data_IF_377065273667
#
_entry.id   IF_377065273667
#
_cell.length_a   1.000
_cell.length_b   1.000
_cell.length_c   1.000
_cell.angle_alpha   90.00
_cell.angle_beta   90.00
_cell.angle_gamma   90.00
#
_symmetry.space_group_name_H-M   'P 1'
#
loop_
_entity.id
_entity.type
_entity.pdbx_description
1 polymer ?
#
# COMPACT_ATOMS: atom_id res chain seq x y z
N UNK A 1 30.49 -8.14 -40.28
CA UNK A 1 30.89 -6.38 -40.31
C UNK A 1 30.21 -6.67 -39.05
N UNK A 2 30.83 -6.53 -37.73
CA UNK A 2 30.64 -6.66 -35.99
C UNK A 2 30.22 -4.84 -35.92
N UNK A 3 29.24 -4.73 -35.00
CA UNK A 3 29.04 -3.49 -34.72
C UNK A 3 29.85 -3.74 -33.38
N UNK A 4 30.61 -2.62 -33.15
CA UNK A 4 31.17 -2.14 -31.84
C UNK A 4 30.47 -1.40 -31.42
N UNK A 5 30.56 -1.25 -30.12
CA UNK A 5 30.10 0.00 -28.87
C UNK A 5 29.14 0.26 -28.83
N UNK A 6 28.63 -0.63 -27.62
CA UNK A 6 27.81 0.28 -26.92
C UNK A 6 28.12 0.33 -25.23
N UNK A 7 29.32 1.23 -25.71
CA UNK A 7 30.16 1.25 -23.83
C UNK A 7 30.14 2.45 -23.49
N UNK A 8 28.93 3.17 -23.45
CA UNK A 8 28.50 4.41 -23.06
C UNK A 8 28.01 4.24 -21.61
N UNK A 9 27.26 3.37 -21.20
CA UNK A 9 26.05 3.33 -20.45
C UNK A 9 27.12 3.44 -18.93
N UNK A 10 27.23 4.23 -18.03
CA UNK A 10 27.44 4.15 -16.54
C UNK A 10 27.15 2.95 -16.07
N UNK A 11 27.57 2.20 -15.29
CA UNK A 11 27.28 1.08 -14.37
C UNK A 11 26.12 1.31 -13.75
N UNK A 12 24.75 0.52 -13.55
CA UNK A 12 23.53 0.74 -12.94
C UNK A 12 24.24 1.21 -11.54
N UNK A 13 23.92 2.29 -10.90
CA UNK A 13 23.82 2.74 -9.39
C UNK A 13 23.79 1.37 -8.65
N UNK A 14 24.25 0.65 -7.55
CA UNK A 14 23.46 -0.07 -6.97
C UNK A 14 22.48 0.77 -5.94
N UNK A 15 21.47 -0.96 -6.21
CA UNK A 15 20.12 -0.16 -5.60
C UNK A 15 20.03 -0.10 -4.21
N UNK A 16 19.59 1.32 -3.94
CA UNK A 16 19.20 1.59 -2.86
C UNK A 16 18.41 0.97 -1.90
N UNK A 17 18.72 -0.06 -0.60
CA UNK A 17 18.01 -0.66 0.19
C UNK A 17 16.89 -0.18 0.18
N UNK A 18 16.10 -0.79 0.28
CA UNK A 18 14.09 -1.30 0.88
C UNK A 18 14.09 -1.30 2.09
N UNK A 19 13.98 0.31 2.56
CA UNK A 19 13.65 0.56 4.19
C UNK A 19 12.26 0.25 3.98
N UNK A 20 12.00 0.04 5.55
CA UNK A 20 10.58 0.05 6.28
C UNK A 20 9.96 1.50 5.78
N UNK A 21 10.59 2.57 6.56
CA UNK A 21 10.04 3.39 5.53
C UNK A 21 9.73 3.76 4.24
N UNK A 22 10.65 3.20 3.12
CA UNK A 22 10.05 3.69 2.22
C UNK A 22 9.06 2.70 1.53
N UNK A 23 8.92 1.44 2.12
CA UNK A 23 7.69 0.69 1.83
C UNK A 23 6.07 1.09 2.04
N UNK A 24 6.38 2.04 3.66
CA UNK A 24 5.27 2.36 3.99
C UNK A 24 4.70 3.49 3.29
N UNK A 25 5.70 4.26 3.26
CA UNK A 25 5.14 5.46 2.54
C UNK A 25 4.82 4.94 0.79
N UNK A 26 5.08 4.15 0.45
CA UNK A 26 4.62 3.15 -1.31
C UNK A 26 3.08 2.96 -0.95
N UNK A 27 2.85 2.37 0.04
CA UNK A 27 1.86 1.74 0.17
C UNK A 27 0.60 2.88 0.47
N UNK A 28 0.99 3.91 1.00
CA UNK A 28 0.37 4.99 1.75
C UNK A 28 -0.15 5.53 0.25
N UNK A 29 1.20 5.86 -0.61
CA UNK A 29 0.87 6.79 -1.84
C UNK A 29 -0.26 6.20 -2.68
N UNK A 30 -0.30 4.77 -2.85
CA UNK A 30 -0.90 3.60 -3.45
C UNK A 30 -2.10 3.65 -3.26
N UNK A 31 -2.55 3.57 -1.69
CA UNK A 31 -3.85 3.53 -1.39
C UNK A 31 -4.63 5.05 -1.14
N UNK A 32 -3.61 5.89 -0.92
CA UNK A 32 -4.14 7.31 -1.08
C UNK A 32 -4.49 7.73 -2.82
N UNK A 33 -4.12 6.99 -3.67
CA UNK A 33 -4.94 7.30 -4.47
C UNK A 33 -5.80 6.60 -5.34
N UNK A 34 -5.86 5.29 -5.04
CA UNK A 34 -6.97 4.87 -5.21
C UNK A 34 -8.30 4.82 -4.30
N UNK A 35 -8.26 4.81 -3.06
CA UNK A 35 -9.07 5.54 -2.24
C UNK A 35 -9.92 6.89 -2.33
N UNK A 36 -9.32 8.08 -3.20
CA UNK A 36 -9.86 8.90 -3.40
C UNK A 36 -10.85 8.77 -4.16
N UNK A 37 -10.79 7.46 -5.31
CA UNK A 37 -11.52 7.15 -6.27
C UNK A 37 -12.95 6.66 -5.45
N UNK A 38 -13.00 6.70 -4.33
CA UNK A 38 -13.72 5.51 -3.83
C UNK A 38 -15.19 6.58 -3.16
N UNK A 39 -16.62 5.84 -3.42
CA UNK A 39 -17.07 6.78 -2.73
C UNK A 39 -16.98 6.79 -1.21
N UNK A 40 -17.68 8.16 -0.51
CA UNK A 40 -18.03 8.03 0.96
C UNK A 40 -18.05 6.74 1.70
N UNK A 41 -19.61 6.22 1.01
CA UNK A 41 -19.93 4.18 1.84
C UNK A 41 -19.05 3.22 1.32
N UNK A 42 -18.13 3.54 0.40
CA UNK A 42 -16.88 2.17 -0.22
C UNK A 42 -15.53 2.34 0.69
N UNK A 43 -15.39 3.67 1.80
CA UNK A 43 -14.34 3.98 2.32
C UNK A 43 -15.02 3.84 3.26
N UNK A 44 -15.77 4.10 3.71
CA UNK A 44 -16.24 3.39 5.67
C UNK A 44 -16.55 2.06 5.48
N UNK A 45 -17.01 1.44 4.72
CA UNK A 45 -17.33 -0.20 4.38
C UNK A 45 -15.77 -0.62 4.17
N UNK A 46 -14.97 0.08 3.99
CA UNK A 46 -13.54 -0.79 3.90
C UNK A 46 -12.81 -0.53 4.96
N UNK A 47 -13.02 0.47 5.80
CA UNK A 47 -12.55 1.29 7.09
C UNK A 47 -12.36 0.08 8.02
N UNK A 48 -13.66 -0.32 8.07
CA UNK A 48 -14.43 -1.10 8.82
C UNK A 48 -13.86 -2.78 8.97
N UNK A 49 -13.92 -2.87 7.55
CA UNK A 49 -13.24 -4.24 7.12
C UNK A 49 -11.48 -4.36 7.37
N UNK A 50 -10.74 -3.34 7.08
CA UNK A 50 -9.47 -3.70 7.43
C UNK A 50 -9.30 -3.19 9.27
N UNK A 51 -10.42 -2.35 9.73
CA UNK A 51 -9.67 -2.23 11.29
C UNK A 51 -9.83 -3.75 11.84
N UNK A 52 -11.17 -4.93 11.23
CA UNK A 52 -11.18 -6.15 11.93
C UNK A 52 -10.28 -7.19 11.73
N UNK A 53 -9.54 -6.72 10.31
CA UNK A 53 -8.17 -7.89 9.91
C UNK A 53 -6.94 -7.14 10.78
N UNK A 54 -6.82 -5.92 10.92
CA UNK A 54 -5.76 -5.21 12.04
C UNK A 54 -5.47 -5.76 13.21
N UNK A 55 -6.68 -5.63 14.07
CA UNK A 55 -7.22 -5.80 15.11
C UNK A 55 -7.15 -7.10 15.51
N UNK A 56 -7.32 -8.19 14.60
CA UNK A 56 -7.47 -9.83 14.60
C UNK A 56 -6.47 -10.08 15.36
N UNK A 57 -6.78 -11.32 16.14
CA UNK A 57 -5.42 -12.02 16.87
C UNK A 57 -4.50 -12.58 15.73
N UNK A 58 -3.13 -12.63 15.74
CA UNK A 58 -2.55 -13.30 14.78
C UNK A 58 -1.88 -12.22 13.76
N UNK A 59 -2.40 -11.13 13.58
CA UNK A 59 -1.75 -10.46 12.52
C UNK A 59 -0.70 -9.48 13.00
N UNK A 60 -0.03 -10.32 11.81
CA UNK A 60 1.39 -9.31 12.01
C UNK A 60 2.08 -8.19 10.99
N UNK A 61 2.30 -7.09 11.05
CA UNK A 61 2.73 -5.73 10.61
C UNK A 61 3.60 -6.42 9.33
N UNK A 62 3.80 -7.36 8.59
CA UNK A 62 4.74 -7.70 7.69
C UNK A 62 4.61 -6.63 6.70
N UNK A 63 6.31 -6.72 6.26
CA UNK A 63 6.61 -5.22 5.48
C UNK A 63 6.17 -6.11 3.86
N UNK A 64 5.90 -7.28 3.71
CA UNK A 64 5.92 -8.14 2.30
C UNK A 64 5.04 -8.91 1.54
N UNK A 65 4.60 -9.82 2.61
CA UNK A 65 4.08 -11.31 2.68
C UNK A 65 2.94 -11.20 2.96
N UNK A 66 2.22 -11.52 1.59
CA UNK A 66 1.24 -11.05 1.01
C UNK A 66 -0.19 -12.51 1.41
N UNK A 67 -0.31 -12.06 2.96
CA UNK A 67 -1.13 -13.30 3.65
C UNK A 67 -2.63 -12.82 4.15
N UNK A 68 -3.09 -11.85 3.73
CA UNK A 68 -4.31 -11.11 4.24
C UNK A 68 -5.42 -10.59 2.87
N UNK A 69 -6.30 -11.40 2.96
CA UNK A 69 -7.62 -11.12 1.57
C UNK A 69 -8.39 -10.55 2.40
N UNK A 70 -8.74 -9.01 1.82
CA UNK A 70 -10.58 -8.38 2.83
C UNK A 70 -10.98 -8.45 1.75
N UNK A 71 -12.21 -9.32 2.03
CA UNK A 71 -13.63 -9.29 0.89
C UNK A 71 -13.81 -7.63 0.10
N UNK A 72 -14.11 -7.31 -1.08
CA UNK A 72 -14.51 -5.87 -1.39
C UNK A 72 -13.50 -5.39 -1.75
N UNK A 73 -11.92 -6.07 -0.65
CA UNK A 73 -10.92 -4.51 -1.28
C UNK A 73 -10.66 -4.89 -2.84
N UNK A 74 -10.11 -6.35 -3.23
CA UNK A 74 -10.11 -6.30 -4.20
C UNK A 74 -9.62 -8.05 -4.70
N UNK A 75 -9.14 -8.30 -5.86
CA UNK A 75 -9.10 -9.94 -5.43
C UNK A 75 -7.56 -10.49 -5.41
N UNK A 76 -6.76 -9.46 -4.83
CA UNK A 76 -5.37 -9.66 -4.07
C UNK A 76 -5.00 -9.93 -2.35
N UNK A 77 -4.74 -10.66 -2.59
CA UNK A 77 -3.74 -10.83 -0.95
C UNK A 77 -2.66 -9.77 -0.70
N UNK A 78 -2.85 -9.11 0.60
CA UNK A 78 -1.95 -7.84 0.97
C UNK A 78 -1.06 -8.12 2.07
N UNK A 79 0.09 -7.04 2.13
CA UNK A 79 0.68 -7.52 3.29
C UNK A 79 0.60 -6.81 4.87
N UNK A 80 0.89 -6.73 6.15
CA UNK A 80 0.38 -6.37 6.98
C UNK A 80 0.56 -4.82 6.91
N UNK A 81 1.71 -4.50 6.13
CA UNK A 81 2.51 -2.94 6.39
C UNK A 81 0.92 -2.36 5.19
N UNK A 82 0.73 -2.89 4.08
CA UNK A 82 -0.33 -2.45 3.23
C UNK A 82 -1.11 -2.17 3.86
N UNK A 83 -2.52 -2.92 4.58
CA UNK A 83 -3.34 -3.04 5.75
C UNK A 83 -3.28 -1.97 6.55
N UNK A 84 -2.09 -1.82 7.04
CA UNK A 84 -2.02 -0.73 8.11
C UNK A 84 -1.79 0.86 7.26
N UNK A 85 -0.92 0.88 5.99
CA UNK A 85 -1.31 1.74 5.18
C UNK A 85 -2.25 2.24 5.02
N UNK A 86 -3.55 1.28 4.71
CA UNK A 86 -4.74 1.58 3.71
C UNK A 86 -5.35 2.37 5.21
N UNK A 87 -5.48 1.52 6.19
CA UNK A 87 -6.03 2.18 7.39
C UNK A 87 -6.08 3.62 7.79
N UNK A 88 -4.67 4.05 7.92
CA UNK A 88 -4.06 4.98 8.00
C UNK A 88 -5.01 6.02 6.73
N UNK A 89 -4.77 6.10 6.02
CA UNK A 89 -5.53 6.79 4.80
C UNK A 89 -6.97 6.20 4.78
N UNK A 90 -7.36 5.31 4.91
CA UNK A 90 -8.86 5.64 4.94
C UNK A 90 -9.60 6.33 6.73
N UNK A 91 -8.88 6.45 7.55
CA UNK A 91 -8.69 7.28 9.00
C UNK A 91 -8.85 8.65 8.12
N UNK A 92 -7.91 9.18 7.40
CA UNK A 92 -7.35 10.79 7.34
C UNK A 92 -8.32 11.02 6.36
N UNK A 93 -9.34 10.20 5.63
CA UNK A 93 -10.29 10.70 4.44
C UNK A 93 -11.44 11.21 5.34
N UNK A 94 -11.66 10.04 6.56
CA UNK A 94 -12.77 10.12 6.67
C UNK A 94 -12.99 11.55 7.89
N UNK A 95 -11.85 11.51 8.53
CA UNK A 95 -11.52 12.54 9.12
C UNK A 95 -11.79 14.16 8.77
N UNK A 96 -11.65 14.10 6.92
CA UNK A 96 -11.93 15.22 6.03
C UNK A 96 -13.31 15.47 6.02
N UNK A 97 -13.72 14.32 5.82
CA UNK A 97 -15.46 14.25 5.47
C UNK A 97 -16.39 14.79 6.55
N UNK A 98 -15.82 14.36 7.36
CA UNK A 98 -16.51 15.01 9.11
C UNK A 98 -16.50 16.16 9.44
N UNK A 99 -15.64 17.16 8.65
CA UNK A 99 -15.14 18.35 8.82
C UNK A 99 -15.90 19.34 7.59
N UNK A 100 -16.06 18.45 6.58
CA UNK A 100 -16.99 19.96 5.34
C UNK A 100 -18.29 19.57 5.21
#
# INVERSE_FOLDING_TARGET
>A
MTSLDDKSKPPPRPAEPLTAQKIDFAYSIFWTKLARTWGVERRRLMAGRVASVVTSPGFEANALERNYRIEGLDDLAHSGASLLALQKVLEALGKAEAQG
#
